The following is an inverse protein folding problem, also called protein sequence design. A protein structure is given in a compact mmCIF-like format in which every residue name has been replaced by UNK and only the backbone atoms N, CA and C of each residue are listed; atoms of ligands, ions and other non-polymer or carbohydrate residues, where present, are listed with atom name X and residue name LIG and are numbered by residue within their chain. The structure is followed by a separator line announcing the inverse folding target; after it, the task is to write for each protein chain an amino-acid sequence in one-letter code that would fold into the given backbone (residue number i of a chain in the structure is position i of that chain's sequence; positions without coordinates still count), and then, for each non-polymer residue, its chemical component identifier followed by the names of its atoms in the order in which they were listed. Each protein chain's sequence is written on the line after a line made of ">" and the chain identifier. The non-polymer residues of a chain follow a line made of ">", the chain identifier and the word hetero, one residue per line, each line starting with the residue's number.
data_IF_028807717068
#
_entry.id   IF_028807717068
#
_cell.length_a   1.000
_cell.length_b   1.000
_cell.length_c   1.000
_cell.angle_alpha   90.00
_cell.angle_beta   90.00
_cell.angle_gamma   90.00
#
_symmetry.space_group_name_H-M   'P 1'
#
loop_
_entity.id
_entity.type
_entity.pdbx_description
1 polymer ?
#
# COMPACT_ATOMS: atom_id res chain seq x y z
N UNK A 1 -46.50 -8.36 13.17
CA UNK A 1 -45.28 -7.86 13.93
C UNK A 1 -43.74 -7.61 13.20
N UNK A 2 -43.52 -6.39 13.12
CA UNK A 2 -42.73 -6.06 11.96
C UNK A 2 -41.61 -6.54 12.36
N UNK A 3 -40.32 -7.58 11.66
CA UNK A 3 -39.37 -7.76 12.76
C UNK A 3 -38.18 -6.75 12.18
N UNK A 4 -37.61 -6.11 13.17
CA UNK A 4 -36.71 -5.47 13.52
C UNK A 4 -35.35 -5.43 12.59
N UNK A 5 -35.17 -4.99 11.14
CA UNK A 5 -34.17 -4.90 10.91
C UNK A 5 -32.64 -4.66 11.25
N UNK A 6 -32.12 -5.53 12.10
CA UNK A 6 -30.71 -4.93 12.44
C UNK A 6 -29.57 -4.77 11.49
N UNK A 7 -29.74 -3.26 11.41
CA UNK A 7 -28.32 -2.50 10.64
C UNK A 7 -27.23 -3.09 11.51
N UNK A 8 -26.51 -4.13 10.90
CA UNK A 8 -25.05 -4.41 11.09
C UNK A 8 -24.76 -2.62 11.00
N UNK A 9 -24.17 -2.21 11.72
CA UNK A 9 -23.34 -0.77 11.39
C UNK A 9 -21.56 -1.96 11.30
N UNK A 10 -21.39 -1.60 10.09
CA UNK A 10 -20.22 -2.03 9.48
C UNK A 10 -18.72 -1.15 9.69
N UNK A 11 -18.50 -1.26 11.29
CA UNK A 11 -17.56 -0.58 11.79
C UNK A 11 -16.32 -0.63 10.63
N UNK A 12 -16.35 0.32 9.68
CA UNK A 12 -15.34 0.15 8.82
C UNK A 12 -13.68 0.77 9.44
N UNK A 13 -13.72 0.09 10.39
CA UNK A 13 -12.15 -0.14 10.95
C UNK A 13 -11.55 -1.17 10.17
N UNK A 14 -10.56 -1.39 9.80
CA UNK A 14 -9.41 -2.32 9.83
C UNK A 14 -9.94 -3.65 10.94
N UNK A 15 -10.15 -4.74 10.59
CA UNK A 15 -10.67 -5.69 11.42
C UNK A 15 -9.41 -6.20 11.71
N UNK A 16 -9.51 -6.51 12.96
CA UNK A 16 -8.43 -6.23 14.51
C UNK A 16 -8.15 -7.87 14.35
N UNK A 17 -9.27 -8.22 14.35
CA UNK A 17 -8.39 -10.19 13.50
C UNK A 17 -7.72 -10.54 12.80
N UNK A 18 -8.16 -9.62 11.28
CA UNK A 18 -7.54 -9.42 9.95
C UNK A 18 -5.84 -9.19 10.18
N UNK A 19 -6.00 -8.07 10.97
CA UNK A 19 -4.46 -7.05 11.15
C UNK A 19 -3.26 -8.80 11.73
N UNK A 20 -4.37 -8.94 13.25
CA UNK A 20 -3.44 -10.25 14.03
C UNK A 20 -2.89 -11.30 12.68
N UNK A 21 -4.02 -11.86 12.07
CA UNK A 21 -3.37 -13.14 11.07
C UNK A 21 -2.13 -12.40 10.38
N UNK A 22 -2.79 -11.55 9.81
CA UNK A 22 -1.58 -10.46 8.87
C UNK A 22 -0.25 -10.38 9.59
N UNK A 23 -0.11 -10.01 10.51
CA UNK A 23 1.14 -9.88 11.39
C UNK A 23 1.60 -11.01 11.90
N UNK A 24 1.11 -12.47 11.58
CA UNK A 24 1.54 -13.49 12.34
C UNK A 24 2.59 -14.35 10.94
N UNK A 25 1.63 -14.08 9.74
CA UNK A 25 2.17 -14.75 8.77
C UNK A 25 3.87 -14.35 8.41
N UNK A 26 4.29 -13.13 8.93
CA UNK A 26 5.20 -12.59 8.72
C UNK A 26 6.23 -12.70 8.99
N UNK A 27 6.42 -13.09 10.65
CA UNK A 27 7.30 -13.36 11.52
C UNK A 27 8.54 -14.45 11.02
N UNK A 28 8.04 -14.81 9.76
CA UNK A 28 9.18 -16.40 8.72
C UNK A 28 10.15 -16.15 8.36
N UNK A 29 10.36 -14.54 8.01
CA UNK A 29 11.16 -13.42 6.98
C UNK A 29 11.99 -12.96 7.78
N UNK A 30 13.26 -12.91 7.81
CA UNK A 30 13.89 -11.85 8.00
C UNK A 30 14.33 -11.48 7.10
N UNK A 31 14.81 -9.91 6.82
CA UNK A 31 15.33 -8.71 5.75
C UNK A 31 15.78 -7.54 6.44
N UNK A 32 17.05 -7.68 5.75
CA UNK A 32 17.46 -6.55 6.78
C UNK A 32 17.62 -5.26 5.52
N UNK A 33 17.75 -5.62 4.50
CA UNK A 33 17.42 -4.47 3.10
C UNK A 33 16.61 -5.05 2.26
N UNK A 34 15.71 -4.20 1.95
CA UNK A 34 14.81 -4.19 0.85
C UNK A 34 14.58 -3.30 0.07
N UNK A 35 13.56 -3.59 -0.92
CA UNK A 35 13.02 -3.00 -1.83
C UNK A 35 11.24 -2.62 -1.71
N UNK A 36 10.89 -1.09 -1.71
CA UNK A 36 10.03 -0.76 -1.14
C UNK A 36 9.20 -0.11 -2.36
N UNK A 37 8.26 -1.12 -3.08
CA UNK A 37 7.75 -0.69 -4.42
C UNK A 37 5.98 -0.33 -4.10
N UNK A 38 6.47 1.06 -5.04
CA UNK A 38 5.08 2.10 -4.45
C UNK A 38 4.38 2.11 -5.61
N UNK A 39 2.99 1.48 -5.92
CA UNK A 39 2.20 2.17 -7.18
C UNK A 39 0.78 2.98 -7.14
N UNK A 40 0.78 3.89 -7.14
CA UNK A 40 -0.22 5.39 -6.60
C UNK A 40 -1.12 5.29 -8.00
N UNK A 41 -1.85 5.10 -8.38
CA UNK A 41 -3.07 5.00 -9.34
C UNK A 41 -4.57 6.44 -9.07
N UNK A 42 -4.88 6.53 -9.50
CA UNK A 42 -5.96 7.83 -9.50
C UNK A 42 -7.09 6.95 -8.79
N UNK A 43 -7.15 5.43 -8.48
CA UNK A 43 -8.32 4.54 -8.05
C UNK A 43 -7.53 3.84 -7.15
N UNK A 44 -6.46 3.95 -6.64
CA UNK A 44 -5.99 2.84 -5.34
C UNK A 44 -4.46 3.13 -5.00
N UNK A 45 -3.95 2.99 -4.23
CA UNK A 45 -2.43 2.66 -3.76
C UNK A 45 -2.09 1.61 -3.10
N UNK A 46 -1.28 1.12 -3.94
CA UNK A 46 -0.58 -0.35 -3.31
C UNK A 46 0.66 0.04 -3.11
N UNK A 47 0.85 -0.69 -1.95
CA UNK A 47 2.65 -0.77 -2.07
C UNK A 47 3.41 -2.10 -1.52
N UNK A 48 4.50 -2.91 -1.99
CA UNK A 48 5.07 -4.42 -1.30
C UNK A 48 6.45 -4.07 -1.25
N UNK A 49 6.93 -4.96 -0.24
CA UNK A 49 8.41 -5.21 0.20
C UNK A 49 8.99 -6.38 -0.47
N UNK A 50 9.67 -6.20 -1.12
CA UNK A 50 10.14 -7.08 -2.01
C UNK A 50 11.62 -6.94 -1.03
N UNK A 51 12.38 -8.69 -1.44
CA UNK A 51 14.13 -8.83 -1.48
C UNK A 51 14.68 -8.18 -2.49
N UNK A 52 16.05 -8.22 -2.53
CA UNK A 52 16.57 -7.68 -3.67
C UNK A 52 16.58 -8.17 -4.58
N UNK A 53 16.03 -9.89 -4.45
CA UNK A 53 16.17 -10.45 -5.39
C UNK A 53 14.84 -10.35 -6.51
N UNK A 54 13.60 -9.43 -5.56
CA UNK A 54 12.29 -9.40 -6.41
C UNK A 54 11.67 -9.74 -5.46
N UNK A 55 11.55 -10.80 -4.61
CA UNK A 55 10.79 -12.12 -4.45
C UNK A 55 9.61 -10.52 -3.21
N UNK A 56 8.30 -11.18 -3.46
CA UNK A 56 7.48 -10.24 -2.54
C UNK A 56 7.45 -11.01 -0.90
N UNK A 57 7.45 -9.91 -0.38
CA UNK A 57 7.57 -10.15 1.36
C UNK A 57 6.60 -10.05 1.83
N UNK A 58 5.79 -8.60 1.67
CA UNK A 58 4.76 -8.49 2.27
C UNK A 58 4.33 -7.19 1.28
N UNK A 59 2.89 -7.21 1.10
CA UNK A 59 2.09 -6.40 0.40
C UNK A 59 1.02 -6.02 1.16
N UNK A 60 0.69 -4.59 0.55
CA UNK A 60 -0.74 -4.03 1.09
C UNK A 60 -1.35 -2.91 0.44
N UNK A 61 -2.29 -2.39 0.02
CA UNK A 61 -3.14 -1.77 -0.29
C UNK A 61 -4.35 -0.76 0.31
N UNK A 62 -4.72 0.19 -0.08
CA UNK A 62 -5.86 1.01 0.48
C UNK A 62 -7.07 0.35 0.64
N UNK A 63 -7.47 -0.24 -0.81
CA UNK A 63 -8.22 -1.46 -0.61
C UNK A 63 -8.14 -2.51 0.40
N UNK A 64 -7.12 -3.03 0.57
CA UNK A 64 -7.04 -4.15 1.71
C UNK A 64 -6.81 -3.39 2.98
N UNK A 65 -6.93 -2.63 3.56
CA UNK A 65 -7.06 -2.11 4.34
C UNK A 65 -8.52 -1.75 5.07
N UNK A 66 -9.31 -1.82 3.97
CA UNK A 66 -10.91 -1.44 4.19
C UNK A 66 -11.39 -0.32 3.61
N UNK A 67 -10.75 0.45 2.96
CA UNK A 67 -10.55 1.90 2.09
C UNK A 67 -11.87 1.22 0.86
N UNK A 68 -12.72 2.30 0.74
CA UNK A 68 -13.44 1.51 -0.39
C UNK A 68 -14.22 2.71 -1.46
N UNK A 69 -14.49 2.44 -2.66
CA UNK A 69 -14.78 3.95 -3.41
C UNK A 69 -13.29 4.95 -3.82
N UNK A 70 -13.66 5.97 -3.88
CA UNK A 70 -12.94 7.21 -3.73
C UNK A 70 -12.36 7.10 -3.06
N UNK A 71 -12.64 6.88 -2.00
CA UNK A 71 -11.45 7.33 -0.50
C UNK A 71 -10.11 5.95 -0.75
N UNK A 72 -9.96 4.94 -1.60
CA UNK A 72 -8.90 4.52 -1.54
C UNK A 72 -7.33 5.16 -2.35
N UNK A 73 -7.76 6.94 -3.05
CA UNK A 73 -7.00 6.88 -3.59
C UNK A 73 -6.42 8.16 -2.84
N UNK A 74 -6.88 8.44 -1.59
CA UNK A 74 -6.65 9.56 -0.96
C UNK A 74 -5.45 9.37 -0.04
N UNK A 75 -4.32 10.42 0.03
CA UNK A 75 -3.36 10.66 0.66
C UNK A 75 -3.53 10.05 2.24
N UNK A 76 -4.44 9.91 2.74
CA UNK A 76 -4.86 9.88 3.99
C UNK A 76 -4.88 8.01 4.09
N UNK A 77 -5.15 7.35 3.05
CA UNK A 77 -5.50 5.83 2.84
C UNK A 77 -4.15 5.47 2.72
N UNK A 78 -2.97 6.11 1.96
CA UNK A 78 -2.23 5.76 1.53
C UNK A 78 -1.08 5.96 2.17
N UNK A 79 -1.28 6.72 3.78
CA UNK A 79 -0.19 6.84 4.51
C UNK A 79 -0.88 5.52 5.55
N UNK A 80 -2.04 5.16 5.47
CA UNK A 80 -2.21 4.06 5.97
C UNK A 80 -1.35 3.14 5.90
N UNK A 81 -1.57 2.79 4.67
CA UNK A 81 -0.53 1.53 3.76
C UNK A 81 0.48 1.87 4.04
N UNK A 82 1.51 2.78 4.14
CA UNK A 82 2.66 3.06 4.25
C UNK A 82 2.84 2.57 6.06
N UNK A 83 2.17 3.11 6.89
CA UNK A 83 2.31 3.28 8.64
C UNK A 83 2.70 1.53 8.64
N UNK A 84 1.24 0.78 8.04
CA UNK A 84 0.92 -0.67 7.74
C UNK A 84 2.22 -1.56 7.15
N UNK A 85 2.55 -0.90 6.39
CA UNK A 85 4.31 -1.80 5.88
C UNK A 85 5.45 -1.43 6.57
N UNK A 86 5.35 -0.18 6.66
CA UNK A 86 7.17 0.13 7.64
C UNK A 86 6.69 -0.72 9.10
N UNK A 87 4.96 -1.12 10.06
CA UNK A 87 5.19 -1.80 11.32
C UNK A 87 5.99 -2.96 10.52
N UNK A 88 5.65 -3.68 9.69
CA UNK A 88 5.48 -5.35 9.28
C UNK A 88 7.25 -5.30 9.02
N UNK A 89 7.38 -4.21 8.15
CA UNK A 89 9.05 -4.32 7.75
C UNK A 89 10.05 -4.33 8.82
N UNK A 90 9.73 -3.53 10.10
CA UNK A 90 10.74 -3.48 11.23
C UNK A 90 10.45 -5.00 12.02
N UNK A 91 9.01 -5.53 11.83
CA UNK A 91 9.25 -7.01 12.68
C UNK A 91 9.43 -8.03 11.72
N UNK A 92 10.10 -7.39 10.80
CA UNK A 92 10.94 -8.83 9.52
C UNK A 92 12.25 -7.60 9.84
N UNK A 93 12.77 -7.00 10.60
CA UNK A 93 14.40 -6.86 10.54
C UNK A 93 14.43 -5.35 9.65
N UNK A 94 13.71 -5.21 8.91
CA UNK A 94 14.46 -4.58 7.99
C UNK A 94 14.47 -2.87 8.22
N UNK A 95 15.79 -2.73 7.77
CA UNK A 95 16.89 -1.72 8.58
C UNK A 95 17.04 -0.59 7.41
N UNK A 96 17.25 -1.09 5.95
CA UNK A 96 17.33 -0.07 5.29
C UNK A 96 16.31 -0.59 3.85
N UNK A 97 15.86 0.47 3.12
CA UNK A 97 15.05 0.50 2.17
C UNK A 97 15.64 1.13 1.20
N UNK A 98 15.55 0.44 -0.43
CA UNK A 98 15.47 1.44 -1.64
C UNK A 98 13.85 1.40 -2.01
N UNK A 99 13.57 2.74 -2.40
CA UNK A 99 12.35 3.00 -2.91
C UNK A 99 12.08 3.06 -4.50
N UNK A 100 11.16 2.35 -4.68
CA UNK A 100 10.76 2.56 -6.46
C UNK A 100 9.09 2.89 -6.23
N UNK A 101 9.14 4.23 -7.25
CA UNK A 101 7.62 4.61 -7.19
C UNK A 101 7.00 4.68 -8.51
N UNK A 102 5.96 4.37 -9.08
CA UNK A 102 5.23 4.46 -9.94
C UNK A 102 3.91 5.15 -9.98
N UNK A 103 3.32 5.18 -11.34
CA UNK A 103 1.81 6.01 -10.83
C UNK A 103 2.12 7.31 -10.71
N UNK A 104 1.02 8.25 -10.55
CA UNK A 104 0.86 9.38 -10.95
C UNK A 104 -0.67 9.96 -9.87
N UNK A 105 -0.50 9.00 -8.85
CA UNK A 105 -1.62 9.10 -8.25
C UNK A 105 -1.30 10.05 -6.85
N UNK A 106 -2.17 10.62 -5.71
CA UNK A 106 -1.75 11.56 -4.53
C UNK A 106 -1.10 10.76 -3.60
N UNK A 107 -0.93 9.17 -3.85
CA UNK A 107 -0.74 8.82 -2.53
C UNK A 107 0.82 8.40 -2.56
N UNK A 108 1.41 9.05 -3.52
CA UNK A 108 2.79 8.40 -3.66
C UNK A 108 3.96 8.80 -2.74
N UNK A 109 3.81 10.24 -2.30
CA UNK A 109 5.00 10.52 -1.32
C UNK A 109 3.80 10.52 0.09
N UNK A 110 2.97 10.31 0.35
CA UNK A 110 2.11 9.68 1.68
C UNK A 110 2.65 8.53 2.20
N UNK A 111 2.72 7.56 1.20
CA UNK A 111 3.03 6.59 1.30
C UNK A 111 4.56 6.08 2.20
N UNK A 112 5.49 6.94 1.30
CA UNK A 112 6.87 7.34 1.85
C UNK A 112 7.31 7.65 3.06
N UNK A 113 6.89 8.84 3.34
CA UNK A 113 6.65 9.39 4.74
C UNK A 113 5.85 8.56 5.65
N UNK A 114 4.91 7.90 5.65
CA UNK A 114 4.84 7.41 6.93
C UNK A 114 5.41 6.03 6.93
N UNK A 115 6.19 5.18 5.82
CA UNK A 115 6.71 4.26 6.32
C UNK A 115 8.04 4.85 6.57
N UNK A 116 8.99 5.75 6.31
CA UNK A 116 10.19 6.16 6.91
C UNK A 116 9.78 6.69 8.38
N UNK A 117 8.69 7.43 9.05
CA UNK A 117 8.01 7.34 10.31
C UNK A 117 8.33 6.42 11.12
N UNK A 118 8.54 4.75 10.56
CA UNK A 118 8.48 3.51 11.15
C UNK A 118 9.75 3.34 11.77
N UNK A 119 11.08 4.86 11.56
CA UNK A 119 12.32 3.94 12.01
C UNK A 119 13.50 3.31 10.76
N UNK A 120 12.60 3.32 9.52
CA UNK A 120 13.50 2.07 8.04
C UNK A 120 13.80 3.59 7.40
N UNK A 121 15.36 3.28 7.52
CA UNK A 121 16.01 3.68 6.58
C UNK A 121 16.30 4.12 5.13
N UNK A 122 15.87 5.17 5.03
CA UNK A 122 15.56 5.20 2.83
C UNK A 122 16.74 5.43 2.31
N UNK A 123 17.33 5.07 1.43
CA UNK A 123 19.02 4.47 0.75
C UNK A 123 18.66 5.38 -0.77
N UNK A 124 17.32 5.26 -1.30
CA UNK A 124 17.24 6.02 -2.70
C UNK A 124 15.91 5.68 -2.89
N UNK A 125 15.34 6.81 -3.90
CA UNK A 125 14.56 7.06 -4.37
C UNK A 125 14.14 6.98 -6.11
N UNK A 126 13.54 6.33 -6.59
CA UNK A 126 13.44 5.87 -7.75
C UNK A 126 11.96 6.42 -8.41
N UNK A 127 11.77 7.10 -9.40
CA UNK A 127 10.81 6.99 -10.15
C UNK A 127 10.52 6.27 -11.64
N UNK A 128 9.34 5.07 -12.00
CA UNK A 128 9.88 4.65 -12.82
C UNK A 128 8.22 4.66 -13.54
N UNK A 129 7.82 5.88 -13.15
CA UNK A 129 6.45 5.95 -13.80
C UNK A 129 6.47 5.42 -15.22
N UNK A 130 5.82 4.80 -16.16
CA UNK A 130 5.98 4.37 -17.43
C UNK A 130 5.81 6.03 -18.86
N UNK A 131 6.63 6.46 -19.30
CA UNK A 131 6.13 7.54 -20.42
C UNK A 131 5.91 7.19 -21.44
N UNK A 132 5.10 6.67 -22.37
CA UNK A 132 4.66 6.35 -23.62
C UNK A 132 5.67 6.82 -24.30
N UNK A 133 6.34 6.65 -25.91
CA UNK A 133 6.73 7.42 -26.72
C UNK A 133 6.01 7.33 -28.08
N UNK A 134 4.58 7.58 -27.69
CA UNK A 134 4.01 7.33 -29.30
C UNK A 134 3.24 5.91 -29.09
N UNK A 135 2.99 5.31 -28.23
CA UNK A 135 2.77 4.24 -27.56
C UNK A 135 0.58 4.48 -28.17
N UNK A 136 0.30 2.54 -28.08
CA UNK A 136 -1.08 2.62 -28.66
C UNK A 136 -2.04 3.69 -27.90
N UNK A 137 -2.77 4.07 -28.64
CA UNK A 137 -4.04 4.96 -28.36
C UNK A 137 -4.88 4.07 -27.34
N UNK A 138 -5.58 5.16 -26.19
CA UNK A 138 -6.45 5.11 -25.41
C UNK A 138 -7.30 4.50 -25.62
N UNK A 139 -8.79 4.26 -25.59
CA UNK A 139 -10.28 3.88 -26.00
C UNK A 139 -10.64 4.77 -25.72
N UNK A 140 -11.74 4.99 -26.63
CA UNK A 140 -12.91 6.55 -26.41
C UNK A 140 -13.38 6.64 -25.38
N UNK A 141 -13.09 8.01 -24.62
CA UNK A 141 -13.91 7.76 -23.39
C UNK A 141 -15.87 7.62 -23.32
N UNK A 142 -16.24 6.78 -22.55
CA UNK A 142 -17.68 6.62 -22.54
C UNK A 142 -18.37 7.66 -22.55
N UNK A 143 -19.27 8.14 -22.99
CA UNK A 143 -20.61 9.25 -23.26
C UNK A 143 -21.30 8.65 -21.89
N UNK A 144 -21.14 9.18 -21.08
CA UNK A 144 -22.32 8.66 -20.15
C UNK A 144 -23.62 9.89 -19.77
#
# INVERSE_FOLDING_TARGET
>A
MGKKRIIKKSGRGMDQGRKERAMSKVAKHHLEKGILHIEATFNNTKAIITDEKGNAVVSSSAGALGFSGARKSTPYAAAKVGEFLGEKGALIGLKEASVVIRGVGAGRESVLRAFSGKGIQIKSIKDVTPVPHNGPRAPKPRRV
#
